data_IF_818868692138
#
_entry.id   IF_818868692138
#
_cell.length_a   1.000
_cell.length_b   1.000
_cell.length_c   1.000
_cell.angle_alpha   90.00
_cell.angle_beta   90.00
_cell.angle_gamma   90.00
#
_symmetry.space_group_name_H-M   'P 1'
#
loop_
_entity.id
_entity.type
_entity.pdbx_description
1 polymer ?
#
# COMPACT_ATOMS: atom_id res chain seq x y z
N UNK A 1 -16.21 11.89 58.39
CA UNK A 1 -16.62 11.52 57.56
C UNK A 1 -15.91 11.61 55.96
N UNK A 2 -14.98 11.05 55.87
CA UNK A 2 -14.08 11.57 54.46
C UNK A 2 -14.40 10.66 53.15
N UNK A 3 -15.06 11.11 52.52
CA UNK A 3 -15.30 10.63 50.80
C UNK A 3 -13.95 11.01 50.25
N UNK A 4 -13.20 9.81 50.01
CA UNK A 4 -11.79 9.49 48.79
C UNK A 4 -13.22 9.73 47.31
N UNK A 5 -13.12 10.88 46.95
CA UNK A 5 -12.56 10.90 45.55
C UNK A 5 -12.32 10.30 44.45
N UNK A 6 -11.89 9.27 44.03
CA UNK A 6 -10.85 8.44 43.01
C UNK A 6 -11.20 9.19 41.81
N UNK A 7 -10.66 9.70 41.08
CA UNK A 7 -10.85 10.17 39.70
C UNK A 7 -10.44 8.71 38.57
N UNK A 8 -11.66 9.00 38.37
CA UNK A 8 -12.20 7.62 37.12
C UNK A 8 -11.28 7.85 35.84
N UNK A 9 -10.17 7.64 35.31
CA UNK A 9 -9.69 7.84 34.05
C UNK A 9 -10.49 7.05 33.10
N UNK A 10 -11.28 7.30 32.36
CA UNK A 10 -11.42 6.91 31.24
C UNK A 10 -10.81 7.90 30.21
N UNK A 11 -9.34 6.63 29.74
CA UNK A 11 -8.74 7.39 28.91
C UNK A 11 -9.68 7.46 27.33
N UNK A 12 -9.75 8.38 26.97
CA UNK A 12 -10.55 8.60 25.81
C UNK A 12 -9.66 8.20 25.03
N UNK A 13 -10.22 6.75 24.23
CA UNK A 13 -9.67 6.67 23.10
C UNK A 13 -9.19 7.38 21.99
N UNK A 14 -8.10 7.18 21.31
CA UNK A 14 -7.45 8.61 20.51
C UNK A 14 -7.90 8.12 19.30
N UNK A 15 -8.37 9.53 18.31
CA UNK A 15 -8.99 9.08 17.35
C UNK A 15 -8.18 8.29 15.91
N UNK A 16 -7.13 7.58 16.25
CA UNK A 16 -6.35 6.86 15.90
C UNK A 16 -6.61 4.92 16.30
N UNK A 17 -7.62 5.07 17.16
CA UNK A 17 -8.21 3.54 17.36
C UNK A 17 -9.10 3.33 16.50
N UNK A 18 -10.00 4.11 16.51
CA UNK A 18 -11.33 4.24 15.63
C UNK A 18 -11.04 3.97 14.03
N UNK A 19 -10.00 4.72 13.96
CA UNK A 19 -9.84 4.61 12.66
C UNK A 19 -8.52 3.86 12.13
N UNK A 20 -7.96 3.11 12.52
CA UNK A 20 -7.17 1.93 12.91
C UNK A 20 -8.09 0.85 12.67
N UNK A 21 -8.89 0.49 12.91
CA UNK A 21 -10.26 -0.76 13.09
C UNK A 21 -11.05 -0.64 12.11
N UNK A 22 -11.02 0.68 11.45
CA UNK A 22 -12.23 0.60 9.86
C UNK A 22 -11.82 0.14 9.34
N UNK A 23 -10.50 -1.39 9.39
CA UNK A 23 -10.72 -2.56 8.49
C UNK A 23 -11.30 -3.80 9.17
N UNK A 24 -12.32 -4.15 8.64
CA UNK A 24 -13.47 -5.04 8.94
C UNK A 24 -13.26 -6.58 9.64
N UNK A 25 -13.31 -6.56 10.70
CA UNK A 25 -12.87 -7.49 11.60
C UNK A 25 -11.40 -7.69 12.25
N UNK A 26 -10.95 -6.85 11.69
CA UNK A 26 -8.86 -6.96 12.39
C UNK A 26 -8.78 -5.84 13.06
N UNK A 27 -8.22 -6.19 14.32
CA UNK A 27 -7.67 -5.51 15.20
C UNK A 27 -6.23 -5.40 15.16
N UNK A 28 -5.46 -4.18 14.39
CA UNK A 28 -4.51 -3.84 14.45
C UNK A 28 -3.43 -3.95 15.62
N UNK A 29 -3.76 -4.02 16.84
CA UNK A 29 -3.12 -3.99 18.39
C UNK A 29 -3.52 -5.31 18.52
N UNK A 30 -4.13 -5.77 17.89
CA UNK A 30 -3.95 -7.32 18.47
C UNK A 30 -2.69 -8.13 17.56
N UNK A 31 -1.86 -9.32 18.20
CA UNK A 31 -0.60 -9.34 17.19
C UNK A 31 0.24 -8.22 17.13
N UNK A 32 0.26 -6.93 17.63
CA UNK A 32 1.53 -5.96 17.58
C UNK A 32 2.68 -6.42 18.52
N UNK A 33 2.70 -7.08 19.33
CA UNK A 33 3.87 -7.62 19.74
C UNK A 33 4.69 -6.55 20.15
N UNK A 34 5.80 -6.40 19.79
CA UNK A 34 6.77 -5.16 20.27
C UNK A 34 6.65 -4.05 19.21
N UNK A 35 5.70 -4.24 17.92
CA UNK A 35 5.53 -2.70 17.12
C UNK A 35 5.06 -1.90 18.06
N UNK A 36 5.08 -0.65 17.22
CA UNK A 36 4.75 0.58 18.11
C UNK A 36 4.15 1.42 16.51
N UNK A 37 2.62 1.45 17.32
CA UNK A 37 2.52 2.89 16.25
C UNK A 37 2.90 4.48 16.54
N UNK A 38 3.14 4.73 14.87
CA UNK A 38 3.99 6.15 15.00
C UNK A 38 2.59 7.39 14.39
N UNK A 39 2.33 7.45 14.73
CA UNK A 39 1.29 8.84 14.35
C UNK A 39 1.50 9.51 13.44
N UNK A 40 3.53 10.70 13.84
CA UNK A 40 3.59 11.37 12.82
C UNK A 40 4.03 10.47 11.17
N UNK A 41 4.41 9.48 11.52
CA UNK A 41 4.55 8.61 10.21
C UNK A 41 3.06 8.76 9.43
N UNK A 42 2.18 7.70 10.21
CA UNK A 42 1.27 7.69 9.73
C UNK A 42 -0.04 9.10 9.43
N UNK A 43 0.33 10.11 9.85
CA UNK A 43 -0.10 11.55 9.35
C UNK A 43 0.83 12.16 8.16
N UNK A 44 2.00 11.92 7.99
CA UNK A 44 2.36 12.06 6.60
C UNK A 44 2.22 11.34 5.46
N UNK A 45 1.84 9.82 5.71
CA UNK A 45 1.87 9.29 4.81
C UNK A 45 -0.05 9.09 4.33
N UNK A 46 -0.33 9.67 5.00
CA UNK A 46 -2.09 10.00 5.06
C UNK A 46 -2.04 11.97 3.71
N UNK A 47 -1.16 12.55 4.90
CA UNK A 47 -1.23 13.86 4.50
C UNK A 47 -0.05 14.22 3.02
N UNK A 48 0.48 12.91 2.55
CA UNK A 48 1.31 13.27 1.43
C UNK A 48 -0.15 12.80 -0.32
N UNK A 49 -1.17 12.41 0.45
CA UNK A 49 -2.16 11.84 -0.38
C UNK A 49 -2.93 13.23 -1.14
N UNK A 50 -3.26 14.07 0.03
CA UNK A 50 -3.78 15.30 0.09
C UNK A 50 -3.27 16.70 -0.69
N UNK A 51 -1.59 16.44 -0.27
CA UNK A 51 -1.05 17.64 -0.46
C UNK A 51 -0.25 17.35 -1.40
N UNK A 52 -0.25 16.42 -2.10
CA UNK A 52 0.77 16.05 -2.79
C UNK A 52 0.60 15.43 -4.27
N UNK A 53 -0.42 14.72 -4.09
CA UNK A 53 -1.16 14.12 -4.98
C UNK A 53 -2.68 14.90 -5.60
N UNK A 54 -3.38 14.69 -7.03
CA UNK A 54 -4.60 14.82 -7.49
C UNK A 54 -5.08 13.83 -8.09
N UNK A 55 -6.55 13.69 -8.13
CA UNK A 55 -7.22 13.42 -8.85
C UNK A 55 -6.82 13.48 -10.28
N UNK A 56 -6.77 12.77 -11.43
CA UNK A 56 -6.06 12.81 -13.09
C UNK A 56 -7.28 12.76 -13.44
N UNK A 57 -8.69 11.72 -13.37
CA UNK A 57 -9.27 11.54 -14.44
C UNK A 57 -11.12 11.78 -13.86
N UNK A 58 -11.89 11.89 -14.44
CA UNK A 58 -13.21 12.53 -14.18
C UNK A 58 -13.59 13.79 -13.78
N UNK A 59 -14.90 13.69 -12.91
CA UNK A 59 -15.16 15.54 -12.78
C UNK A 59 -14.48 16.17 -11.35
N UNK A 60 -13.35 15.45 -10.51
CA UNK A 60 -12.49 15.64 -9.51
C UNK A 60 -11.26 16.35 -9.86
N UNK A 61 -11.13 15.62 -11.65
CA UNK A 61 -9.78 15.80 -12.02
C UNK A 61 -9.10 17.36 -11.91
N UNK A 62 -7.99 16.83 -11.31
CA UNK A 62 -6.84 19.03 -11.03
C UNK A 62 -7.32 18.83 -9.45
N UNK A 63 -8.14 18.49 -8.68
CA UNK A 63 -8.65 18.07 -7.16
C UNK A 63 -7.73 17.67 -6.57
N UNK A 64 -6.98 17.78 -5.38
CA UNK A 64 -6.42 17.04 -4.13
C UNK A 64 -7.23 15.96 -3.91
N UNK A 65 -6.40 15.18 -3.91
CA UNK A 65 -6.76 13.53 -4.11
C UNK A 65 -6.98 13.13 -2.49
N UNK A 66 -7.97 13.69 -1.79
CA UNK A 66 -8.20 13.45 -0.38
C UNK A 66 -8.93 11.50 0.01
N UNK A 67 -8.50 11.20 1.00
CA UNK A 67 -8.44 10.11 1.46
C UNK A 67 -9.87 9.79 1.73
N UNK A 68 -10.83 8.54 1.14
CA UNK A 68 -11.75 8.43 2.44
C UNK A 68 -11.26 7.63 3.49
N UNK A 69 -12.09 7.41 4.65
CA UNK A 69 -11.82 7.33 5.68
C UNK A 69 -11.27 5.72 6.06
N UNK A 70 -12.07 4.59 5.07
CA UNK A 70 -10.86 3.35 4.48
C UNK A 70 -9.82 3.70 4.33
N UNK A 71 -9.42 4.32 3.36
CA UNK A 71 -8.13 4.54 2.48
C UNK A 71 -7.12 4.90 3.70
N UNK A 72 -7.62 5.84 4.37
CA UNK A 72 -6.95 6.69 5.36
C UNK A 72 -6.55 5.38 6.85
N UNK A 73 -7.23 4.45 6.70
CA UNK A 73 -7.27 3.33 7.71
C UNK A 73 -6.27 2.40 7.27
N UNK A 74 -6.60 2.38 5.95
CA UNK A 74 -4.97 1.58 5.10
C UNK A 74 -3.74 1.83 5.02
N UNK A 75 -4.28 3.30 4.48
CA UNK A 75 -2.54 3.57 4.63
C UNK A 75 -1.84 4.17 5.76
N UNK A 76 -2.64 4.44 7.24
CA UNK A 76 -2.26 4.55 8.42
C UNK A 76 -1.71 3.14 9.08
N UNK A 77 -2.69 2.11 8.86
CA UNK A 77 -2.43 0.64 9.24
C UNK A 77 -0.63 0.73 8.62
N UNK A 78 -0.75 0.67 7.86
CA UNK A 78 0.50 0.33 6.25
C UNK A 78 1.95 1.50 6.92
N UNK A 79 1.68 2.14 6.94
CA UNK A 79 2.99 3.10 6.94
C UNK A 79 3.57 3.80 8.56
N UNK A 80 1.92 3.73 9.36
CA UNK A 80 2.21 4.16 10.94
C UNK A 80 2.87 2.51 11.69
N UNK A 81 2.49 1.67 11.47
CA UNK A 81 3.22 0.43 12.27
C UNK A 81 4.46 0.29 12.01
N UNK A 82 5.47 0.33 13.12
CA UNK A 82 6.79 0.41 12.84
C UNK A 82 7.34 -0.85 14.11
N UNK A 83 8.17 -1.91 13.39
CA UNK A 83 8.76 -2.72 14.16
C UNK A 83 10.14 -1.66 15.42
N UNK A 84 10.54 -2.71 16.13
CA UNK A 84 11.20 -2.37 17.04
C UNK A 84 13.01 -1.27 16.03
N UNK A 85 13.38 -2.11 14.42
CA UNK A 85 14.55 -1.74 14.18
C UNK A 85 13.88 -0.56 13.53
N UNK A 86 12.62 0.16 13.95
CA UNK A 86 11.88 1.24 12.74
C UNK A 86 11.32 0.89 11.41
N UNK A 87 11.64 -0.27 11.28
CA UNK A 87 11.46 -0.91 10.06
C UNK A 87 9.78 -0.90 10.08
N UNK A 88 9.11 -0.88 8.43
CA UNK A 88 7.30 -1.14 8.43
C UNK A 88 7.03 -2.32 9.30
N UNK A 89 6.23 -2.53 10.09
CA UNK A 89 5.16 -4.22 10.44
C UNK A 89 5.03 -5.02 9.33
N UNK A 90 3.84 -3.98 8.39
CA UNK A 90 3.40 -4.57 7.59
C UNK A 90 4.23 -4.58 6.35
N UNK A 91 4.57 -5.71 5.46
CA UNK A 91 5.42 -5.90 4.56
C UNK A 91 4.16 -6.88 3.20
N UNK A 92 3.41 -7.10 3.68
CA UNK A 92 2.42 -7.61 2.80
C UNK A 92 1.22 -6.94 3.27
N UNK A 93 -0.04 -6.95 2.02
CA UNK A 93 -1.12 -6.29 2.15
C UNK A 93 -2.44 -6.82 1.48
N UNK A 94 -3.47 -7.28 1.73
CA UNK A 94 -4.58 -7.54 0.73
C UNK A 94 -5.56 -6.34 0.95
N UNK A 95 -5.88 -6.00 -0.17
CA UNK A 95 -7.30 -4.87 -0.18
C UNK A 95 -7.86 -5.37 -1.17
N UNK A 96 -9.22 -5.80 -0.65
CA UNK A 96 -10.12 -6.65 -1.17
C UNK A 96 -11.35 -5.76 -0.93
N UNK A 97 -11.52 -4.79 -2.35
CA UNK A 97 -12.57 -4.36 -2.41
C UNK A 97 -13.93 -3.96 -4.19
N UNK A 98 -15.01 -3.67 -3.68
CA UNK A 98 -15.67 -3.79 -4.34
C UNK A 98 -15.13 -2.73 -6.03
N UNK A 99 -15.47 -3.33 -7.42
CA UNK A 99 -15.51 -2.39 -8.47
C UNK A 99 -15.85 -0.37 -7.80
N UNK A 100 -15.16 0.15 -9.12
CA UNK A 100 -15.40 1.64 -8.99
C UNK A 100 -15.33 2.17 -7.28
N UNK A 101 -14.11 1.57 -6.81
CA UNK A 101 -13.95 2.46 -5.48
C UNK A 101 -12.85 3.05 -5.43
N UNK A 102 -12.27 3.88 -6.37
CA UNK A 102 -11.17 4.66 -6.85
C UNK A 102 -9.92 3.64 -6.25
N UNK A 103 -9.92 2.44 -6.41
CA UNK A 103 -8.51 2.05 -6.04
C UNK A 103 -6.96 2.23 -7.25
N UNK A 104 -7.11 2.52 -8.32
CA UNK A 104 -5.91 2.73 -8.92
C UNK A 104 -5.37 4.39 -8.36
N UNK A 105 -6.35 4.81 -8.18
CA UNK A 105 -5.90 6.04 -7.40
C UNK A 105 -4.78 5.95 -6.39
N UNK A 106 -5.21 5.04 -5.01
CA UNK A 106 -5.02 4.66 -4.43
C UNK A 106 -3.69 3.66 -4.08
N UNK A 107 -3.75 2.95 -5.28
CA UNK A 107 -2.37 1.83 -5.46
C UNK A 107 -0.98 3.20 -6.30
N UNK A 108 -1.48 3.83 -7.07
CA UNK A 108 -0.76 4.64 -7.78
C UNK A 108 0.19 5.83 -6.46
N UNK A 109 -0.50 6.47 -5.45
CA UNK A 109 -0.51 6.84 -4.63
C UNK A 109 -0.01 6.20 -3.47
N UNK A 110 0.27 4.41 -3.22
CA UNK A 110 1.28 4.09 -2.52
C UNK A 110 2.84 3.92 -3.46
N UNK A 111 2.19 3.83 -4.54
CA UNK A 111 3.70 3.66 -4.84
C UNK A 111 4.17 4.87 -4.98
N UNK A 112 3.89 5.89 -5.21
CA UNK A 112 4.51 7.93 -5.37
C UNK A 112 5.23 7.78 -4.07
N UNK A 113 4.08 7.58 -2.53
CA UNK A 113 4.86 6.99 -1.56
C UNK A 113 6.34 6.64 -1.31
N UNK A 114 6.28 5.41 -1.61
CA UNK A 114 7.22 4.38 -1.38
C UNK A 114 8.68 5.12 -2.51
N UNK A 115 8.23 5.47 -3.60
CA UNK A 115 9.34 5.72 -4.56
C UNK A 115 9.97 7.05 -3.89
N UNK A 116 9.20 8.42 -3.38
CA UNK A 116 9.26 9.64 -2.88
C UNK A 116 10.03 9.59 -1.26
N UNK A 117 9.11 8.96 -0.16
CA UNK A 117 9.19 9.07 0.92
C UNK A 117 9.28 8.04 1.72
N UNK A 118 9.50 6.99 1.02
CA UNK A 118 9.96 6.07 2.01
C UNK A 118 10.93 5.66 2.36
N UNK A 119 12.48 6.66 2.06
CA UNK A 119 13.26 7.14 2.39
C UNK A 119 14.40 5.91 2.15
N UNK A 120 14.16 4.76 1.14
CA UNK A 120 15.43 3.60 0.68
C UNK A 120 15.76 4.04 -0.61
N UNK A 121 17.12 4.20 -0.30
CA UNK A 121 18.12 4.13 -1.84
C UNK A 121 18.06 2.84 -2.77
N UNK A 122 17.80 3.32 -4.33
CA UNK A 122 17.64 2.32 -4.84
C UNK A 122 16.47 1.53 -5.44
N UNK A 123 15.50 2.07 -4.75
CA UNK A 123 14.36 1.18 -4.21
C UNK A 123 13.33 0.97 -5.79
N UNK A 124 13.14 0.05 -6.30
CA UNK A 124 12.53 -0.40 -7.08
C UNK A 124 10.96 -0.78 -6.96
N UNK A 125 10.22 -0.26 -7.16
CA UNK A 125 8.40 0.09 -7.81
C UNK A 125 8.11 -0.20 -8.50
N UNK A 126 7.13 -1.50 -8.16
CA UNK A 126 6.22 -1.80 -9.62
C UNK A 126 4.60 -1.53 -9.67
N UNK A 127 3.93 -1.58 -10.42
CA UNK A 127 2.27 -1.77 -10.65
C UNK A 127 2.64 -2.93 -11.45
N UNK A 128 1.87 -4.21 -11.04
CA UNK A 128 1.52 -5.01 -11.70
C UNK A 128 0.08 -5.98 -11.70
N UNK A 129 -0.50 -6.61 -13.14
CA UNK A 129 -1.72 -6.74 -13.37
C UNK A 129 -1.40 -7.84 -14.49
N UNK A 130 -2.05 -8.62 -14.40
CA UNK A 130 -2.23 -9.87 -15.09
C UNK A 130 -1.83 -9.53 -16.52
N UNK A 131 -2.67 -8.61 -17.66
CA UNK A 131 -2.59 -7.65 -18.45
C UNK A 131 -1.68 -6.39 -18.69
N UNK A 132 -1.06 -5.57 -19.60
CA UNK A 132 -0.26 -4.83 -19.98
C UNK A 132 -0.66 -3.59 -19.54
N UNK A 133 -1.76 -3.56 -20.32
CA UNK A 133 -2.79 -2.23 -20.42
C UNK A 133 -3.10 -2.10 -18.85
N UNK A 134 -3.71 -2.87 -17.97
CA UNK A 134 -4.10 -2.73 -16.65
C UNK A 134 -3.11 -2.11 -15.85
N UNK A 135 -1.76 -2.91 -15.87
CA UNK A 135 -0.65 -2.22 -15.14
C UNK A 135 -0.08 -0.98 -15.71
N UNK A 136 -0.37 -0.62 -17.14
CA UNK A 136 0.06 1.10 -17.50
C UNK A 136 -1.04 1.74 -17.07
N UNK A 137 -2.02 1.15 -16.97
CA UNK A 137 -3.23 2.29 -16.35
C UNK A 137 -3.25 2.43 -14.59
N UNK A 138 -2.42 1.80 -13.94
CA UNK A 138 -2.11 2.84 -12.59
C UNK A 138 -0.82 3.53 -12.47
N UNK A 139 0.30 2.96 -13.16
CA UNK A 139 1.37 3.77 -13.61
C UNK A 139 1.27 5.20 -14.64
N UNK A 140 -0.12 5.18 -15.08
CA UNK A 140 -0.22 6.55 -16.31
C UNK A 140 -0.91 7.23 -15.07
N UNK A 141 -1.65 6.69 -13.93
CA UNK A 141 -2.63 7.73 -13.15
C UNK A 141 -1.50 8.42 -11.87
N UNK A 142 -0.37 7.87 -11.56
CA UNK A 142 0.80 8.28 -10.90
C UNK A 142 1.90 9.16 -11.76
N UNK A 143 1.92 8.87 -13.23
CA UNK A 143 2.80 9.97 -14.41
C UNK A 143 2.39 11.02 -14.19
N UNK A 144 0.71 11.18 -14.14
CA UNK A 144 -0.21 12.41 -14.24
C UNK A 144 -0.35 12.95 -12.84
N UNK A 145 0.02 12.38 -11.56
CA UNK A 145 0.33 12.75 -10.19
C UNK A 145 1.12 13.64 -10.48
N UNK A 146 2.34 12.71 -10.68
CA UNK A 146 4.06 13.68 -10.49
C UNK A 146 3.74 14.52 -11.34
N UNK A 147 2.79 14.41 -12.85
CA UNK A 147 3.48 15.52 -13.49
C UNK A 147 2.66 17.37 -13.03
N UNK A 148 1.89 16.78 -12.36
CA UNK A 148 0.73 18.15 -11.86
C UNK A 148 0.50 18.40 -10.63
N UNK A 149 2.00 18.08 -10.05
CA UNK A 149 2.53 18.86 -8.84
C UNK A 149 3.87 19.25 -9.43
N UNK A 150 4.06 20.45 -9.04
CA UNK A 150 5.44 20.84 -8.98
C UNK A 150 6.98 20.17 -8.72
N UNK A 151 6.59 20.20 -7.69
CA UNK A 151 7.57 19.56 -6.30
C UNK A 151 8.18 18.12 -7.11
N UNK A 152 7.22 17.00 -7.04
CA UNK A 152 7.47 15.98 -7.70
C UNK A 152 8.00 16.40 -8.58
N UNK A 153 7.25 16.60 -9.70
CA UNK A 153 7.82 16.58 -11.21
C UNK A 153 9.29 17.32 -11.28
N UNK A 154 9.43 18.03 -10.14
CA UNK A 154 10.77 18.97 -10.35
C UNK A 154 12.25 17.75 -9.49
N UNK A 155 11.73 16.62 -8.80
CA UNK A 155 12.62 15.83 -7.90
C UNK A 155 13.02 14.80 -8.68
N UNK A 156 12.08 14.44 -10.23
CA UNK A 156 12.44 13.10 -10.45
C UNK A 156 12.10 13.14 -12.28
N UNK A 157 13.11 12.37 -13.21
CA UNK A 157 12.44 12.41 -14.55
C UNK A 157 11.32 11.54 -15.20
N UNK A 158 10.19 11.93 -15.86
CA UNK A 158 9.36 11.26 -15.92
C UNK A 158 9.64 10.45 -17.48
N UNK A 159 9.66 9.11 -17.92
CA UNK A 159 9.93 8.51 -18.75
C UNK A 159 8.00 7.98 -19.44
N UNK A 160 8.53 8.04 -20.49
CA UNK A 160 7.11 6.55 -21.26
C UNK A 160 6.40 6.00 -20.06
N UNK A 161 7.97 4.58 -19.72
CA UNK A 161 7.66 3.67 -19.06
C UNK A 161 8.24 3.47 -17.78
N UNK A 162 8.81 4.88 -16.95
CA UNK A 162 9.23 4.85 -15.95
C UNK A 162 9.27 6.45 -15.32
N UNK A 163 9.56 6.10 -14.37
CA UNK A 163 9.28 7.57 -13.12
C UNK A 163 10.71 7.06 -12.65
N UNK A 164 11.79 7.93 -12.31
CA UNK A 164 13.11 7.94 -12.06
C UNK A 164 13.57 9.07 -10.96
N UNK A 165 14.06 9.04 -9.92
CA UNK A 165 14.76 9.79 -9.35
C UNK A 165 16.27 9.20 -9.08
N UNK A 166 17.08 9.90 -10.00
CA UNK A 166 18.59 9.40 -10.66
C UNK A 166 19.51 9.43 -8.81
N UNK A 167 19.15 10.81 -8.46
CA UNK A 167 20.07 11.01 -6.99
C UNK A 167 19.75 9.82 -6.21
N UNK A 168 18.90 9.27 -5.99
CA UNK A 168 19.07 7.86 -5.15
C UNK A 168 18.91 6.23 -6.02
N UNK A 169 18.96 6.73 -6.91
CA UNK A 169 19.08 5.60 -8.01
C UNK A 169 17.14 4.57 -7.94
N UNK A 170 16.52 5.62 -7.40
CA UNK A 170 15.14 4.74 -7.12
C UNK A 170 13.96 5.17 -8.46
N UNK A 171 13.55 4.12 -8.99
CA UNK A 171 12.67 3.93 -9.97
C UNK A 171 11.09 3.66 -10.16
N UNK A 172 10.48 3.75 -10.82
CA UNK A 172 8.89 3.16 -10.87
C UNK A 172 8.55 2.87 -12.15
N UNK A 173 7.93 1.11 -12.02
CA UNK A 173 7.73 1.03 -14.13
C UNK A 173 6.40 0.14 -13.56
N UNK A 174 6.12 0.16 -14.48
CA UNK A 174 4.33 -1.28 -14.95
C UNK A 174 5.27 -2.26 -15.70
N UNK A 175 4.60 -3.38 -14.80
CA UNK A 175 5.01 -4.69 -15.38
C UNK A 175 3.76 -5.90 -15.76
N UNK A 176 3.89 -6.74 -16.74
CA UNK A 176 2.54 -7.52 -16.55
C UNK A 176 3.34 -9.33 -16.81
N UNK A 177 2.58 -10.05 -16.33
CA UNK A 177 2.87 -12.10 -17.01
C UNK A 177 3.82 -11.65 -17.78
N UNK A 178 3.45 -11.45 -19.41
CA UNK A 178 4.27 -11.71 -19.98
C UNK A 178 5.54 -10.82 -20.46
N UNK A 179 5.85 -10.02 -19.64
CA UNK A 179 6.94 -9.16 -19.52
C UNK A 179 8.01 -9.90 -18.91
N UNK A 180 7.44 -10.86 -17.98
CA UNK A 180 8.20 -11.14 -16.22
C UNK A 180 9.32 -12.54 -16.55
N UNK A 181 9.43 -12.76 -17.92
CA UNK A 181 10.07 -14.22 -18.24
C UNK A 181 11.81 -14.33 -18.08
N UNK A 182 12.24 -13.04 -17.83
CA UNK A 182 13.41 -12.98 -17.39
C UNK A 182 14.27 -12.00 -16.75
N UNK A 183 13.84 -11.55 -15.41
CA UNK A 183 14.59 -10.46 -14.36
C UNK A 183 14.58 -10.40 -13.12
N UNK A 184 15.80 -10.50 -12.55
CA UNK A 184 16.07 -10.79 -11.29
C UNK A 184 15.76 -9.55 -10.84
N UNK A 185 14.71 -9.14 -10.51
CA UNK A 185 14.25 -8.00 -9.87
C UNK A 185 14.63 -7.54 -8.28
N UNK A 186 15.25 -6.69 -7.95
CA UNK A 186 15.30 -6.16 -6.71
C UNK A 186 13.50 -4.98 -6.09
N UNK A 187 12.25 -5.86 -6.02
CA UNK A 187 11.69 -5.23 -5.35
C UNK A 187 11.56 -4.44 -4.15
N UNK A 188 11.24 -3.20 -4.24
CA UNK A 188 11.27 -2.07 -2.45
C UNK A 188 9.85 -2.13 -2.63
N UNK A 189 8.70 -2.07 -3.47
CA UNK A 189 7.52 -1.68 -3.58
C UNK A 189 6.69 -2.25 -4.68
N UNK A 190 5.60 -3.16 -4.58
CA UNK A 190 4.56 -3.07 -5.42
C UNK A 190 3.02 -3.34 -5.19
N UNK A 191 2.72 -3.09 -5.93
CA UNK A 191 0.98 -3.22 -6.09
C UNK A 191 0.93 -3.77 -7.28
N UNK A 192 0.07 -5.35 -6.87
CA UNK A 192 -0.79 -6.43 -7.79
C UNK A 192 -2.27 -5.79 -7.48
N UNK A 193 -2.29 -5.39 -9.41
CA UNK A 193 -4.00 -4.78 -9.42
C UNK A 193 -4.48 -5.79 -9.92
N UNK A 194 -5.82 -5.83 -9.91
CA UNK A 194 -6.89 -7.18 -10.28
C UNK A 194 -6.01 -8.56 -9.77
N UNK A 195 -5.96 -8.74 -8.37
CA UNK A 195 -5.10 -10.35 -8.71
C UNK A 195 -6.43 -11.19 -8.65
N UNK A 196 -7.53 -11.03 -9.21
CA UNK A 196 -8.57 -12.32 -9.28
C UNK A 196 -8.67 -12.47 -10.79
N UNK A 197 -8.07 -11.36 -11.87
CA UNK A 197 -7.44 -11.74 -13.44
C UNK A 197 -6.10 -12.48 -13.26
N UNK A 198 -5.43 -12.80 -12.67
CA UNK A 198 -4.33 -13.47 -12.76
C UNK A 198 -4.49 -14.88 -13.02
N UNK A 199 -3.85 -15.43 -14.00
CA UNK A 199 -3.66 -16.43 -14.88
C UNK A 199 -3.46 -17.91 -13.89
N UNK A 200 -2.07 -17.42 -13.22
CA UNK A 200 -1.38 -18.31 -12.77
C UNK A 200 -0.74 -17.82 -11.55
N UNK A 201 0.15 -18.44 -10.18
CA UNK A 201 0.73 -17.69 -9.55
C UNK A 201 2.09 -17.07 -9.72
N UNK A 202 2.26 -16.99 -10.90
CA UNK A 202 4.29 -16.87 -11.41
C UNK A 202 4.52 -15.73 -10.91
N UNK A 203 3.57 -14.26 -11.58
CA UNK A 203 3.59 -13.37 -11.42
C UNK A 203 4.20 -12.95 -9.96
N UNK A 204 2.57 -13.52 -9.13
CA UNK A 204 2.86 -12.64 -7.76
C UNK A 204 3.98 -13.40 -7.25
N UNK A 205 4.27 -14.83 -7.31
CA UNK A 205 5.69 -15.42 -6.46
C UNK A 205 6.48 -15.10 -6.70
N UNK A 206 6.95 -14.29 -8.53
CA UNK A 206 8.20 -13.59 -8.82
C UNK A 206 8.36 -12.24 -7.75
N UNK A 207 7.49 -11.50 -7.69
CA UNK A 207 7.39 -10.50 -7.71
C UNK A 207 7.06 -10.07 -5.56
N UNK A 208 7.00 -11.51 -5.47
CA UNK A 208 7.20 -11.22 -3.78
C UNK A 208 8.21 -11.85 -3.14
N UNK A 209 8.87 -12.71 -4.00
CA UNK A 209 10.32 -13.49 -3.87
C UNK A 209 11.33 -12.61 -4.25
N UNK A 210 10.77 -11.53 -4.86
CA UNK A 210 12.25 -10.65 -5.36
C UNK A 210 12.32 -9.58 -4.21
N UNK A 211 11.45 -9.16 -3.51
CA UNK A 211 12.04 -8.40 -2.09
C UNK A 211 12.60 -8.72 -0.97
N UNK A 212 12.99 -10.07 -1.44
CA UNK A 212 13.76 -10.82 -0.24
C UNK A 212 14.94 -9.74 0.30
N UNK A 213 16.04 -8.87 -0.48
CA UNK A 213 17.25 -8.76 -0.04
C UNK A 213 16.45 -7.33 0.31
N UNK A 214 15.44 -6.65 0.63
CA UNK A 214 14.92 -4.97 1.08
C UNK A 214 14.71 -4.86 2.41
N UNK A 215 15.01 -4.08 2.61
CA UNK A 215 14.67 -4.47 4.59
C UNK A 215 13.64 -3.93 5.06
N UNK A 216 12.87 -3.17 4.29
CA UNK A 216 11.15 -2.77 4.51
C UNK A 216 10.60 -3.03 3.49
N UNK A 217 10.29 -3.86 2.59
CA UNK A 217 9.19 -4.04 1.34
C UNK A 217 8.30 -3.91 1.54
N UNK A 218 7.26 -3.54 0.55
CA UNK A 218 5.58 -3.37 0.40
C UNK A 218 5.44 -4.42 -0.93
N UNK A 219 4.55 -5.44 -0.47
CA UNK A 219 3.96 -5.89 -1.28
C UNK A 219 2.48 -5.60 -1.32
N UNK A 220 1.61 -5.29 -2.49
CA UNK A 220 -0.09 -4.52 -1.69
C UNK A 220 -1.14 -5.19 -3.12
N UNK A 221 -1.76 -6.26 -2.28
CA UNK A 221 -2.66 -7.29 -3.40
C UNK A 221 -4.20 -6.20 -3.33
N UNK A 222 -4.20 -6.29 -4.56
CA UNK A 222 -5.60 -4.76 -4.76
C UNK A 222 -6.35 -6.25 -5.87
N UNK A 223 -7.86 -6.07 -4.97
CA UNK A 223 -8.59 -6.94 -5.72
C UNK A 223 -10.00 -6.56 -5.66
N UNK A 224 -10.93 -6.94 -6.67
CA UNK A 224 -11.99 -7.14 -6.32
C UNK A 224 -12.72 -8.81 -6.27
N UNK A 225 -14.00 -8.78 -5.82
CA UNK A 225 -14.52 -10.62 -5.92
C UNK A 225 -13.59 -11.12 -7.07
N UNK A 226 -14.00 -12.05 -6.91
CA UNK A 226 -13.32 -13.07 -7.50
C UNK A 226 -14.45 -14.46 -7.53
N UNK A 227 -14.61 -14.90 -8.69
CA UNK A 227 -15.82 -15.94 -8.63
C UNK A 227 -14.86 -17.22 -8.07
N UNK A 228 -15.56 -18.48 -7.50
CA UNK A 228 -15.60 -19.73 -6.64
C UNK A 228 -14.72 -20.60 -7.48
N UNK A 229 -13.95 -20.74 -7.96
CA UNK A 229 -12.67 -21.32 -8.04
C UNK A 229 -10.97 -21.21 -7.44
N UNK A 230 -10.22 -22.25 -7.34
CA UNK A 230 -9.18 -22.19 -7.31
C UNK A 230 -8.00 -20.97 -8.03
N UNK A 231 -7.78 -19.96 -7.06
CA UNK A 231 -7.42 -19.00 -7.72
C UNK A 231 -6.03 -18.78 -6.77
N UNK A 232 -4.91 -17.84 -7.02
CA UNK A 232 -4.26 -17.36 -6.31
C UNK A 232 -5.08 -16.22 -5.87
N UNK A 233 -5.94 -15.17 -5.88
CA UNK A 233 -6.40 -14.35 -5.09
C UNK A 233 -7.50 -14.97 -4.14
N UNK A 234 -8.31 -16.00 -4.70
CA UNK A 234 -9.24 -16.59 -3.53
C UNK A 234 -8.03 -17.79 -2.34
N UNK A 235 -7.00 -17.89 -2.76
CA UNK A 235 -5.74 -18.49 -1.82
C UNK A 235 -4.93 -17.36 -0.88
N UNK A 236 -4.84 -16.48 -1.48
CA UNK A 236 -4.17 -14.80 -0.30
C UNK A 236 -6.03 -14.54 0.34
N UNK A 237 -7.14 -14.64 -0.01
CA UNK A 237 -8.32 -14.21 0.56
C UNK A 237 -8.32 -15.30 1.57
N UNK A 238 -8.47 -16.62 1.50
CA UNK A 238 -8.24 -17.46 2.53
C UNK A 238 -7.36 -17.48 3.51
N UNK A 239 -5.87 -17.27 3.41
CA UNK A 239 -4.93 -16.59 3.72
C UNK A 239 -5.17 -15.23 5.08
N UNK A 240 -5.73 -14.12 4.43
CA UNK A 240 -5.82 -12.90 4.96
C UNK A 240 -7.48 -13.42 5.97
N UNK A 241 -8.28 -14.02 5.72
CA UNK A 241 -8.90 -14.58 6.56
C UNK A 241 -8.63 -15.45 7.92
N UNK A 242 -7.46 -16.62 7.68
CA UNK A 242 -7.27 -16.79 8.82
C UNK A 242 -5.64 -16.27 10.10
N UNK A 243 -5.62 -15.25 8.80
CA UNK A 243 -4.47 -14.06 10.00
C UNK A 243 -5.40 -13.46 10.33
N UNK A 244 -6.70 -12.74 9.90
CA UNK A 244 -7.48 -11.96 10.37
C UNK A 244 -8.33 -12.76 11.47
N UNK A 245 -8.33 -13.97 11.98
CA UNK A 245 -9.19 -14.60 13.00
C UNK A 245 -7.97 -15.46 13.69
N UNK A 246 -7.05 -15.05 13.60
CA UNK A 246 -5.92 -15.18 14.50
C UNK A 246 -5.22 -17.02 14.15
N UNK A 247 -5.96 -17.47 13.14
CA UNK A 247 -5.87 -19.03 13.00
C UNK A 247 -4.04 -19.61 12.75
N UNK A 248 -3.62 -18.02 11.76
CA UNK A 248 -2.29 -18.16 11.26
C UNK A 248 -2.00 -16.54 11.90
N UNK A 249 -0.47 -16.96 12.52
CA UNK A 249 0.14 -15.92 13.30
C UNK A 249 1.15 -15.67 11.97
N UNK A 250 0.68 -14.32 11.64
CA UNK A 250 1.61 -13.27 10.85
C UNK A 250 1.55 -11.90 11.25
N UNK A 251 2.32 -11.08 12.17
CA UNK A 251 2.35 -9.86 12.32
C UNK A 251 2.42 -8.98 10.88
N UNK A 252 2.99 -9.34 9.55
CA UNK A 252 3.57 -8.56 8.43
C UNK A 252 2.58 -8.87 7.16
N UNK A 253 1.72 -9.28 7.20
CA UNK A 253 0.57 -9.24 6.35
C UNK A 253 -0.93 -8.59 7.32
#
# INVERSE_FOLDING_TARGET
>A
MTRKTTPSTSAATSSWDDLLRLVPGYDPFAGAGACTFDEDAATRAIGFFGDCLTHVKGQLAGQSFQLEPWQRSIVANIFGWKRPDGTRRYREALIYVPRKNGKSCLAAGICLYLLFCDGERGAEIYSAAAERDQAALVFDVAKHMVLSEPVLAGACKVFTKAIAIEEVGSTYKAISADANTKHGYNTHGVVIDELHAQRNRDLVDVLVTSTGSRRQPLVVHITTADYDRPSVCNDKLDYATKVRDGIIEDASF
#
